data_IF_635053820084
#
_entry.id   IF_635053820084
#
_cell.length_a   1.000
_cell.length_b   1.000
_cell.length_c   1.000
_cell.angle_alpha   90.00
_cell.angle_beta   90.00
_cell.angle_gamma   90.00
#
_symmetry.space_group_name_H-M   'P 1'
#
loop_
_entity.id
_entity.type
_entity.pdbx_description
1 polymer ?
#
# COMPACT_ATOMS: atom_id res chain seq x y z
N UNK A 1 -23.03 5.59 14.88
CA UNK A 1 -23.98 6.58 13.87
C UNK A 1 -23.75 7.48 13.09
N UNK A 2 -22.58 7.38 12.04
CA UNK A 2 -22.07 8.58 11.46
C UNK A 2 -23.16 9.65 10.68
N UNK A 3 -23.17 10.92 11.76
CA UNK A 3 -23.50 12.02 11.65
C UNK A 3 -23.33 12.50 9.97
N UNK A 4 -24.33 12.32 9.28
CA UNK A 4 -23.78 13.04 8.01
C UNK A 4 -23.38 14.58 7.56
N UNK A 5 -22.61 14.82 8.57
CA UNK A 5 -22.02 16.25 8.65
C UNK A 5 -20.50 16.59 8.26
N UNK A 6 -20.29 15.29 7.76
CA UNK A 6 -18.38 15.54 6.93
C UNK A 6 -18.61 15.15 5.90
N UNK A 7 -19.79 16.45 4.83
CA UNK A 7 -20.17 15.84 3.81
C UNK A 7 -18.75 15.75 2.52
N UNK A 8 -17.51 16.60 3.04
CA UNK A 8 -16.44 16.66 1.84
C UNK A 8 -15.15 15.97 3.01
N UNK A 9 -15.38 16.09 4.14
CA UNK A 9 -13.90 15.43 5.24
C UNK A 9 -13.28 13.97 4.77
N UNK A 10 -14.12 13.05 4.29
CA UNK A 10 -13.50 12.21 4.21
C UNK A 10 -13.00 11.67 2.88
N UNK A 11 -13.58 12.31 2.02
CA UNK A 11 -13.01 12.40 0.02
C UNK A 11 -11.35 13.26 0.68
N UNK A 12 -11.40 14.01 1.21
CA UNK A 12 -9.64 14.90 1.64
C UNK A 12 -9.02 13.67 2.40
N UNK A 13 -9.20 13.25 2.99
CA UNK A 13 -8.57 11.75 4.18
C UNK A 13 -8.34 11.24 3.17
N UNK A 14 -9.21 10.67 2.34
CA UNK A 14 -9.18 9.35 1.16
C UNK A 14 -7.82 10.10 0.24
N UNK A 15 -7.96 10.60 -0.19
CA UNK A 15 -7.26 11.31 -1.52
C UNK A 15 -5.85 11.56 -0.72
N UNK A 16 -5.36 11.78 0.51
CA UNK A 16 -4.13 12.06 0.84
C UNK A 16 -3.89 10.31 1.65
N UNK A 17 -4.77 9.99 1.75
CA UNK A 17 -4.37 8.54 2.10
C UNK A 17 -3.60 7.90 0.44
N UNK A 18 -4.42 8.23 -0.19
CA UNK A 18 -3.94 7.74 -1.92
C UNK A 18 -2.61 8.16 -2.19
N UNK A 19 -2.19 9.72 -1.76
CA UNK A 19 -1.11 10.23 -2.09
C UNK A 19 -0.10 9.50 -1.19
N UNK A 20 -0.11 9.72 0.21
CA UNK A 20 0.79 8.74 0.99
C UNK A 20 1.35 7.14 0.33
N UNK A 21 0.09 6.81 0.23
CA UNK A 21 0.31 5.39 -0.58
C UNK A 21 1.02 5.46 -1.75
N UNK A 22 0.95 6.23 -2.72
CA UNK A 22 1.50 6.71 -4.10
C UNK A 22 3.23 6.96 -3.74
N UNK A 23 3.37 7.84 -2.61
CA UNK A 23 4.65 8.24 -1.94
C UNK A 23 5.32 7.33 -1.59
N UNK A 24 4.77 6.35 -0.33
CA UNK A 24 5.31 4.78 -0.38
C UNK A 24 5.93 3.98 -1.06
N UNK A 25 4.77 3.42 -2.12
CA UNK A 25 5.35 2.68 -3.54
C UNK A 25 6.33 3.36 -4.26
N UNK A 26 6.78 4.91 -4.81
CA UNK A 26 7.43 4.88 -5.44
C UNK A 26 8.88 5.19 -4.73
N UNK A 27 9.14 5.47 -3.12
CA UNK A 27 10.05 5.13 -2.40
C UNK A 27 10.11 3.58 -2.35
N UNK A 28 9.60 2.67 -2.42
CA UNK A 28 10.49 1.51 -2.30
C UNK A 28 10.78 1.08 -3.68
N UNK A 29 9.81 1.37 -4.78
CA UNK A 29 10.45 0.92 -5.94
C UNK A 29 11.80 1.68 -6.58
N UNK A 30 11.93 2.85 -6.13
CA UNK A 30 13.47 3.32 -6.95
C UNK A 30 14.12 3.72 -5.53
N UNK A 31 14.31 3.03 -4.38
CA UNK A 31 15.39 3.01 -3.53
C UNK A 31 15.13 1.75 -2.70
N UNK A 32 13.85 1.13 -2.14
CA UNK A 32 14.49 -0.10 -1.42
C UNK A 32 15.02 -1.21 -2.43
N UNK A 33 13.80 -1.56 -3.29
CA UNK A 33 14.32 -2.70 -4.20
C UNK A 33 15.14 -2.80 -5.26
N UNK A 34 15.56 -1.46 -5.21
CA UNK A 34 16.99 -1.20 -5.93
C UNK A 34 17.85 -1.24 -5.26
N UNK A 35 18.15 -1.21 -3.81
CA UNK A 35 18.95 -1.32 -2.71
C UNK A 35 19.09 -2.67 -2.92
N UNK A 36 18.17 -3.38 -2.36
CA UNK A 36 18.01 -4.79 -1.82
C UNK A 36 18.22 -5.79 -3.01
N UNK A 37 18.18 -5.66 -4.13
CA UNK A 37 18.60 -6.44 -5.41
C UNK A 37 19.96 -6.12 -5.46
N UNK A 38 20.47 -5.03 -5.47
CA UNK A 38 21.84 -4.97 -5.77
C UNK A 38 22.65 -5.25 -4.46
N UNK A 39 22.33 -5.32 -3.18
CA UNK A 39 22.87 -5.86 -1.46
C UNK A 39 22.54 -7.64 -1.99
N UNK A 40 21.65 -7.92 -2.20
CA UNK A 40 21.60 -9.22 -2.04
C UNK A 40 22.15 -10.19 -3.29
N UNK A 41 22.78 -9.51 -3.92
CA UNK A 41 23.34 -9.92 -5.65
C UNK A 41 24.25 -11.48 -5.19
N UNK A 42 24.03 -12.71 -5.64
CA UNK A 42 24.40 -13.70 -5.43
C UNK A 42 23.70 -14.87 -4.67
N UNK A 43 22.71 -14.50 -3.53
CA UNK A 43 21.44 -14.60 -3.13
C UNK A 43 20.06 -15.18 -4.00
N UNK A 44 20.17 -15.76 -4.87
CA UNK A 44 18.97 -16.14 -5.42
C UNK A 44 17.36 -16.02 -4.45
N UNK A 45 17.86 -16.60 -3.81
CA UNK A 45 16.38 -16.83 -2.92
C UNK A 45 15.72 -15.61 -2.50
N UNK A 46 16.78 -14.87 -1.33
CA UNK A 46 16.33 -13.64 -1.23
C UNK A 46 15.88 -12.44 -2.44
N UNK A 47 16.52 -12.64 -3.46
CA UNK A 47 16.41 -11.93 -4.50
C UNK A 47 14.93 -12.32 -4.92
N UNK A 48 14.49 -13.59 -5.39
CA UNK A 48 13.14 -14.12 -5.68
C UNK A 48 12.40 -13.98 -4.50
N UNK A 49 12.22 -13.54 -3.09
CA UNK A 49 11.60 -12.57 -2.10
C UNK A 49 11.48 -11.10 -2.41
N UNK A 50 12.10 -10.92 -3.00
CA UNK A 50 12.40 -9.05 -2.95
C UNK A 50 11.28 -8.74 -4.27
N UNK A 51 11.80 -10.02 -5.12
CA UNK A 51 10.63 -9.69 -6.48
C UNK A 51 9.26 -9.82 -6.62
N UNK A 52 8.94 -10.67 -5.52
CA UNK A 52 7.72 -11.01 -4.94
C UNK A 52 7.03 -9.93 -4.55
N UNK A 53 7.50 -9.56 -3.22
CA UNK A 53 7.30 -8.40 -2.73
C UNK A 53 6.83 -6.87 -3.75
N UNK A 54 7.53 -6.89 -4.63
CA UNK A 54 7.75 -5.44 -5.66
C UNK A 54 6.43 -6.02 -6.65
N UNK A 55 6.19 -7.43 -6.71
CA UNK A 55 4.70 -7.49 -7.73
C UNK A 55 3.35 -7.55 -6.76
N UNK A 56 3.80 -7.77 -5.71
CA UNK A 56 2.75 -8.01 -4.86
C UNK A 56 2.20 -6.45 -4.69
N UNK A 57 3.11 -5.86 -3.95
CA UNK A 57 3.01 -3.88 -3.82
C UNK A 57 2.38 -3.36 -5.37
N UNK A 58 2.55 -3.68 -6.21
CA UNK A 58 2.45 -3.24 -7.61
C UNK A 58 0.90 -3.74 -7.46
N UNK A 59 0.18 -5.03 -7.59
CA UNK A 59 -1.05 -5.35 -7.72
C UNK A 59 -1.84 -4.58 -6.24
N UNK A 60 -1.24 -4.38 -4.99
CA UNK A 60 -2.24 -3.43 -4.25
C UNK A 60 -2.30 -1.97 -4.58
N UNK A 61 -0.95 -1.60 -5.00
CA UNK A 61 -1.26 0.09 -5.41
C UNK A 61 -1.84 -0.08 -7.24
N UNK A 62 -2.19 -0.91 -7.66
CA UNK A 62 -3.57 -0.76 -8.88
C UNK A 62 -5.06 -1.47 -8.24
N UNK A 63 -5.29 -1.98 -7.16
CA UNK A 63 -6.78 -2.25 -6.36
C UNK A 63 -6.53 -1.25 -5.39
N UNK A 64 -6.02 -0.32 -4.61
CA UNK A 64 -6.30 1.19 -4.18
C UNK A 64 -6.52 2.16 -4.95
N UNK A 65 -5.88 2.08 -5.79
CA UNK A 65 -5.90 3.15 -7.68
C UNK A 65 -7.53 3.21 -7.58
N UNK A 66 -7.67 2.15 -7.98
CA UNK A 66 -9.43 1.89 -8.27
C UNK A 66 -10.30 2.26 -6.87
N UNK A 67 -10.31 1.39 -6.32
CA UNK A 67 -10.79 2.13 -4.93
C UNK A 67 -11.24 3.39 -4.77
N UNK A 68 -9.72 4.05 -4.81
CA UNK A 68 -9.72 5.69 -4.92
C UNK A 68 -10.42 6.30 -6.09
N UNK A 69 -10.48 5.65 -6.78
CA UNK A 69 -11.34 6.44 -8.10
C UNK A 69 -12.22 5.94 -8.25
N UNK A 70 -12.85 4.60 -7.58
CA UNK A 70 -14.28 4.47 -7.86
C UNK A 70 -15.37 5.74 -6.75
N UNK A 71 -14.25 5.34 -5.37
CA UNK A 71 -14.90 6.58 -4.18
C UNK A 71 -14.81 7.89 -4.34
N UNK A 72 -14.04 8.73 -4.86
CA UNK A 72 -13.66 9.89 -4.60
C UNK A 72 -14.24 11.23 -5.82
N UNK A 73 -15.26 10.29 -6.71
CA UNK A 73 -15.67 11.06 -7.73
C UNK A 73 -16.86 11.68 -6.72
N UNK A 74 -17.30 12.80 -7.21
CA UNK A 74 -18.82 13.97 -7.09
C UNK A 74 -19.95 13.00 -7.02
N UNK A 75 -20.73 12.36 -6.13
CA UNK A 75 -21.87 11.93 -5.60
C UNK A 75 -22.43 11.79 -4.46
N UNK A 76 -23.62 11.92 -4.51
CA UNK A 76 -24.67 11.63 -3.42
C UNK A 76 -24.85 10.63 -3.17
N UNK A 77 -24.54 9.39 -2.48
CA UNK A 77 -24.16 8.02 -2.06
C UNK A 77 -25.36 7.87 -1.10
N UNK A 78 -26.30 6.80 -1.48
CA UNK A 78 -28.03 6.20 -0.62
C UNK A 78 -27.21 5.43 -0.16
N UNK A 79 -27.64 4.33 1.35
CA UNK A 79 -27.54 3.71 2.40
C UNK A 79 -26.82 2.65 1.81
N UNK A 80 -27.21 1.84 0.71
CA UNK A 80 -26.61 0.50 0.06
C UNK A 80 -25.15 0.92 -0.59
N UNK A 81 -24.84 2.06 -0.84
CA UNK A 81 -23.83 2.50 -1.66
C UNK A 81 -22.66 2.92 -0.49
N UNK A 82 -23.08 3.37 1.12
CA UNK A 82 -22.12 3.45 1.91
C UNK A 82 -21.99 1.91 2.37
N UNK A 83 -22.61 1.29 2.54
CA UNK A 83 -22.58 -0.39 2.98
C UNK A 83 -21.15 -0.72 2.34
N UNK A 84 -21.60 -0.65 0.91
CA UNK A 84 -20.59 -1.21 0.08
C UNK A 84 -19.19 -0.58 0.22
N UNK A 85 -19.42 1.09 0.54
CA UNK A 85 -17.80 1.60 0.50
C UNK A 85 -17.21 1.21 1.71
N UNK A 86 -18.10 0.74 3.27
CA UNK A 86 -17.54 0.64 4.42
C UNK A 86 -16.69 -0.79 4.10
N UNK A 87 -17.70 -2.02 3.31
CA UNK A 87 -16.83 -2.87 3.20
C UNK A 87 -15.80 -2.88 2.40
N UNK A 88 -15.83 -2.24 1.06
CA UNK A 88 -14.36 -2.66 0.28
C UNK A 88 -13.24 -1.49 1.37
N UNK A 89 -13.65 -0.41 2.17
CA UNK A 89 -12.36 0.13 2.83
C UNK A 89 -11.83 -0.73 3.66
N UNK A 90 -12.76 -1.68 4.41
CA UNK A 90 -12.59 -2.95 5.40
C UNK A 90 -11.23 -3.84 4.31
N UNK A 91 -12.13 -4.25 3.49
CA UNK A 91 -10.92 -4.84 2.60
C UNK A 91 -9.53 -4.51 2.18
N UNK A 92 -9.61 -3.45 1.91
CA UNK A 92 -8.10 -2.35 2.12
C UNK A 92 -7.53 -2.34 2.83
N UNK A 93 -8.12 -2.03 3.99
CA UNK A 93 -7.42 -1.91 5.21
C UNK A 93 -6.53 -2.81 5.71
N UNK A 94 -7.65 -4.51 5.60
CA UNK A 94 -7.08 -6.01 5.83
C UNK A 94 -5.80 -6.26 5.23
N UNK A 95 -5.52 -5.98 3.56
CA UNK A 95 -4.88 -6.32 2.69
C UNK A 95 -3.27 -5.11 3.20
N UNK A 96 -3.17 -4.04 3.69
CA UNK A 96 -2.63 -3.12 3.63
C UNK A 96 -2.13 -3.39 5.31
N UNK A 97 -2.56 -4.10 6.29
CA UNK A 97 -2.30 -4.54 7.35
C UNK A 97 -1.37 -5.34 7.62
N UNK A 98 -1.72 -6.86 6.50
CA UNK A 98 -0.97 -8.09 6.44
C UNK A 98 0.23 -7.23 5.61
N UNK A 99 0.10 -6.44 4.53
CA UNK A 99 1.45 -5.96 3.73
C UNK A 99 2.49 -5.39 4.79
N UNK A 100 2.02 -4.70 5.63
CA UNK A 100 2.85 -4.24 6.19
C UNK A 100 3.43 -5.50 7.27
N UNK A 101 2.72 -6.14 7.88
CA UNK A 101 3.09 -7.02 8.74
C UNK A 101 3.99 -8.09 7.89
N UNK A 102 4.03 -8.38 6.98
CA UNK A 102 4.79 -9.32 6.03
C UNK A 102 5.97 -8.32 5.35
N UNK A 103 6.14 -7.33 5.40
CA UNK A 103 7.20 -6.23 5.27
C UNK A 103 8.51 -6.43 6.51
N UNK A 104 7.17 -6.36 7.64
CA UNK A 104 7.88 -6.10 8.98
C UNK A 104 9.44 -7.55 9.40
N UNK A 105 8.00 -8.66 8.90
CA UNK A 105 8.32 -9.93 9.37
C UNK A 105 9.83 -10.34 8.38
N UNK A 106 9.94 -10.27 7.46
CA UNK A 106 10.34 -10.72 5.88
C UNK A 106 10.81 -9.74 5.10
N UNK A 107 10.56 -8.46 4.26
CA UNK A 107 11.26 -8.26 3.81
C UNK A 107 12.35 -7.37 4.38
N UNK A 108 11.76 -6.67 4.87
CA UNK A 108 12.91 -5.29 6.49
C UNK A 108 13.77 -6.36 6.97
N UNK A 109 13.77 -7.15 7.48
CA UNK A 109 15.15 -7.83 8.12
C UNK A 109 16.38 -8.81 6.82
N UNK A 110 15.89 -8.55 5.29
CA UNK A 110 17.10 -8.65 4.35
C UNK A 110 17.78 -7.31 4.27
N UNK A 111 17.34 -6.50 4.62
CA UNK A 111 18.44 -5.08 4.86
C UNK A 111 19.89 -5.87 5.63
N UNK A 112 21.31 -5.69 4.68
CA UNK A 112 22.15 -5.90 5.34
C UNK A 112 22.73 -4.88 6.83
N UNK A 113 23.34 -5.21 7.83
CA UNK A 113 23.63 -4.04 8.87
C UNK A 113 24.77 -3.40 8.65
N UNK A 114 24.65 -1.96 8.96
CA UNK A 114 25.51 -1.27 8.76
C UNK A 114 26.95 -1.20 8.09
N UNK A 115 27.48 -2.35 8.48
CA UNK A 115 28.62 -2.64 8.20
C UNK A 115 29.07 -3.47 7.09
N UNK A 116 28.06 -3.92 6.73
CA UNK A 116 28.31 -4.84 5.24
C UNK A 116 28.01 -4.11 4.17
N UNK A 117 27.74 -3.00 4.21
CA UNK A 117 27.39 -2.17 2.73
C UNK A 117 28.64 -1.80 2.33
N UNK A 118 29.81 -2.06 2.73
CA UNK A 118 31.32 -1.38 2.25
C UNK A 118 31.49 -2.18 0.88
#
# INVERSE_FOLDING_TARGET
MWTRRDGARWRVTLAQFGDALRGHILKENIRLYVYLKHSLQGDEDSTAIVHQFSREMHHIGLAVTDFLTRYTGDRNWDDAQWSVFERDLKEVGAVLTRRIETEESILYPLYLPPGDYA
#
